data_IF_058273263545
#
_entry.id   IF_058273263545
#
_cell.length_a   1.000
_cell.length_b   1.000
_cell.length_c   1.000
_cell.angle_alpha   90.00
_cell.angle_beta   90.00
_cell.angle_gamma   90.00
#
_symmetry.space_group_name_H-M   'P 1'
#
loop_
_entity.id
_entity.type
_entity.pdbx_description
1 polymer ?
#
# COMPACT_ATOMS: atom_id res chain seq x y z
N UNK A 1 11.14 -1.96 4.58
CA UNK A 1 10.65 -1.38 5.62
C UNK A 1 11.81 -0.60 6.60
N UNK A 2 12.02 0.43 6.66
CA UNK A 2 12.94 1.39 7.91
C UNK A 2 12.55 2.10 8.58
N UNK A 3 13.02 1.67 10.03
CA UNK A 3 12.84 2.39 10.98
C UNK A 3 13.43 3.44 11.64
N UNK A 4 13.29 4.54 11.64
CA UNK A 4 14.38 5.52 12.40
C UNK A 4 13.84 6.24 13.75
N UNK A 5 14.86 6.27 14.65
CA UNK A 5 14.25 6.66 15.89
C UNK A 5 14.64 7.58 15.66
N UNK A 6 13.70 8.67 16.66
CA UNK A 6 13.99 9.82 16.75
C UNK A 6 13.66 10.57 18.35
N UNK A 7 14.20 9.61 19.14
CA UNK A 7 14.87 10.26 20.70
C UNK A 7 13.27 9.76 21.43
N UNK A 8 12.06 10.04 20.79
CA UNK A 8 10.80 10.30 21.67
C UNK A 8 9.90 9.32 21.24
N UNK A 9 10.38 8.79 19.71
CA UNK A 9 9.58 7.63 19.26
C UNK A 9 10.37 7.10 17.61
N UNK A 10 9.19 6.48 16.83
CA UNK A 10 10.16 5.98 15.47
C UNK A 10 9.33 6.27 14.81
N UNK A 11 9.96 7.07 13.58
CA UNK A 11 9.59 6.74 12.55
C UNK A 11 10.08 5.84 11.52
N UNK A 12 8.69 4.73 10.62
CA UNK A 12 8.89 3.58 9.62
C UNK A 12 8.10 4.72 8.72
N UNK A 13 9.35 4.29 7.65
CA UNK A 13 9.57 4.47 6.17
C UNK A 13 9.10 3.25 5.61
N UNK A 14 7.89 3.29 4.87
CA UNK A 14 7.08 2.27 4.30
C UNK A 14 7.52 2.24 2.50
N UNK A 15 7.58 1.40 1.81
CA UNK A 15 8.02 1.31 -0.23
C UNK A 15 6.33 1.98 -0.57
N UNK A 16 6.16 2.70 -0.90
CA UNK A 16 5.20 2.63 -1.81
C UNK A 16 5.86 1.91 -3.11
N UNK A 17 4.18 1.69 -3.74
CA UNK A 17 4.26 0.89 -5.14
C UNK A 17 3.12 1.48 -5.49
N UNK A 18 2.94 1.29 -6.97
CA UNK A 18 1.69 1.57 -7.94
C UNK A 18 0.99 0.12 -8.54
N UNK A 19 -0.29 -0.13 -8.05
CA UNK A 19 -0.47 -1.03 -8.60
C UNK A 19 -1.66 -0.91 -9.35
N UNK A 20 -1.59 -1.51 -10.89
CA UNK A 20 -2.90 -1.58 -11.77
C UNK A 20 -3.71 -2.20 -11.25
N UNK A 21 -4.92 -2.00 -11.48
CA UNK A 21 -6.31 -2.65 -11.23
C UNK A 21 -6.61 -3.29 -13.07
N UNK A 22 -7.60 -4.28 -12.47
CA UNK A 22 -7.85 -5.25 -14.00
C UNK A 22 -8.38 -3.81 -15.41
N UNK A 23 -9.44 -3.00 -14.58
CA UNK A 23 -10.02 -1.72 -15.47
C UNK A 23 -9.11 -1.07 -15.84
N UNK A 24 -7.64 -1.29 -15.73
CA UNK A 24 -6.93 -0.35 -16.54
C UNK A 24 -6.77 0.95 -15.38
N UNK A 25 -7.40 0.84 -14.41
CA UNK A 25 -7.23 2.11 -13.65
C UNK A 25 -5.98 2.03 -12.47
N UNK A 26 -5.60 2.83 -11.85
CA UNK A 26 -4.32 2.41 -10.67
C UNK A 26 -4.55 3.16 -9.87
N UNK A 27 -4.05 2.12 -8.75
CA UNK A 27 -4.06 2.46 -6.46
C UNK A 27 -2.54 2.20 -6.58
N UNK A 28 -2.27 3.33 -5.39
CA UNK A 28 -1.09 3.34 -4.74
C UNK A 28 -1.02 2.79 -3.25
N UNK A 29 0.03 1.73 -3.22
CA UNK A 29 -0.19 0.98 -2.37
C UNK A 29 0.94 1.63 -1.06
N UNK A 30 0.72 1.73 0.01
CA UNK A 30 1.72 1.62 1.26
C UNK A 30 1.92 0.00 1.82
N UNK A 31 3.04 -0.86 1.71
CA UNK A 31 2.99 -1.88 2.14
C UNK A 31 3.94 -1.62 3.26
N UNK A 32 3.43 -2.41 4.74
CA UNK A 32 3.77 -1.78 6.10
C UNK A 32 3.57 -3.65 6.85
N UNK A 33 4.94 -3.99 7.29
CA UNK A 33 4.99 -5.62 7.20
C UNK A 33 3.98 -6.22 8.82
N UNK A 34 3.52 -4.72 9.94
CA UNK A 34 3.40 -4.84 10.90
C UNK A 34 1.78 -4.62 10.52
N UNK A 35 1.17 -3.31 10.12
CA UNK A 35 -0.19 -2.94 9.78
C UNK A 35 -0.98 -3.65 8.92
N UNK A 36 0.08 -3.85 7.72
CA UNK A 36 -0.90 -4.38 6.51
C UNK A 36 -0.85 -3.20 5.41
N UNK A 37 -1.32 -3.88 4.61
CA UNK A 37 -1.38 -2.90 3.11
C UNK A 37 -2.85 -1.48 3.77
N UNK A 38 -2.30 -0.45 2.91
CA UNK A 38 -2.90 0.89 3.11
C UNK A 38 -3.04 1.55 1.69
N UNK A 39 -3.92 1.84 1.07
CA UNK A 39 -4.24 2.25 0.02
C UNK A 39 -4.92 3.51 -0.69
N UNK A 40 -3.92 4.36 -1.26
CA UNK A 40 -4.50 5.82 -1.86
C UNK A 40 -4.78 5.64 -2.95
N UNK A 41 -5.81 6.86 -3.59
CA UNK A 41 -5.76 7.59 -5.01
C UNK A 41 -4.79 8.28 -5.42
N UNK A 42 -3.94 8.68 -4.77
CA UNK A 42 -2.43 9.26 -5.39
C UNK A 42 -1.68 9.26 -5.16
N UNK A 43 -0.09 9.31 -5.51
CA UNK A 43 1.13 9.33 -5.21
C UNK A 43 1.43 9.77 -3.69
N UNK A 44 0.99 10.94 -3.36
CA UNK A 44 1.37 11.88 -2.22
C UNK A 44 0.44 11.46 -0.78
N UNK A 45 -0.14 9.87 -0.83
CA UNK A 45 -0.56 9.33 0.34
C UNK A 45 -1.80 10.09 1.12
N UNK A 46 -2.29 10.80 0.31
CA UNK A 46 -2.92 12.20 0.72
C UNK A 46 -4.60 11.56 0.55
N UNK A 47 -5.07 10.43 -0.08
CA UNK A 47 -6.60 10.18 -0.18
C UNK A 47 -6.73 8.48 -0.08
N UNK A 48 -6.55 8.68 0.95
CA UNK A 48 -6.73 6.97 1.58
C UNK A 48 -8.06 6.78 1.12
N UNK A 49 -7.88 5.02 0.61
CA UNK A 49 -8.69 4.63 0.34
C UNK A 49 -9.33 3.27 1.30
N UNK A 50 -10.03 3.82 2.45
CA UNK A 50 -10.32 3.13 4.12
C UNK A 50 -10.80 1.70 3.86
N UNK A 51 -11.58 1.91 3.11
CA UNK A 51 -12.81 0.72 2.50
C UNK A 51 -12.32 -0.16 1.53
N UNK A 52 -10.95 -0.22 0.87
CA UNK A 52 -10.36 -0.82 -0.28
C UNK A 52 -10.83 -2.10 -0.12
N UNK A 53 -10.90 -2.86 0.99
CA UNK A 53 -11.33 -4.65 0.91
C UNK A 53 -12.87 -4.56 0.43
N UNK A 54 -13.43 -3.28 0.46
CA UNK A 54 -14.88 -3.55 -0.34
C UNK A 54 -14.78 -3.44 -1.74
N UNK A 55 -13.94 -3.09 -2.31
CA UNK A 55 -13.64 -3.75 -4.19
C UNK A 55 -12.74 -4.51 -4.44
N UNK A 56 -13.37 -5.61 -5.08
CA UNK A 56 -12.65 -6.57 -5.69
C UNK A 56 -11.47 -5.98 -6.16
N UNK A 57 -11.32 -5.36 -7.36
CA UNK A 57 -10.46 -5.41 -8.11
C UNK A 57 -8.57 -4.51 -7.22
N UNK A 58 -9.25 -3.92 -6.18
CA UNK A 58 -8.02 -3.77 -5.13
C UNK A 58 -7.37 -5.07 -4.75
N UNK A 59 -8.64 -5.60 -3.75
CA UNK A 59 -8.07 -7.38 -3.34
C UNK A 59 -7.35 -8.12 -3.96
N UNK A 60 -8.18 -8.21 -5.22
CA UNK A 60 -7.20 -9.07 -6.41
C UNK A 60 -5.97 -8.33 -6.62
N UNK A 61 -5.79 -7.20 -7.06
CA UNK A 61 -4.13 -6.38 -7.12
C UNK A 61 -3.31 -6.82 -5.92
N UNK A 62 -4.00 -6.52 -4.93
CA UNK A 62 -3.24 -7.34 -3.64
C UNK A 62 -2.67 -8.42 -3.64
N UNK A 63 -3.46 -9.44 -3.80
CA UNK A 63 -3.16 -10.45 -3.84
C UNK A 63 -2.23 -11.35 -4.56
N UNK A 64 -2.64 -10.71 -6.05
CA UNK A 64 -1.37 -10.59 -7.17
C UNK A 64 0.03 -10.20 -6.73
N UNK A 65 0.07 -8.92 -6.11
CA UNK A 65 0.93 -7.75 -5.30
C UNK A 65 2.11 -9.27 -4.17
N UNK A 66 0.86 -10.07 -3.12
CA UNK A 66 1.68 -10.53 -2.01
C UNK A 66 2.46 -11.93 -2.77
N UNK A 67 1.47 -12.69 -3.63
CA UNK A 67 1.78 -13.89 -4.43
C UNK A 67 3.27 -13.47 -5.16
N UNK A 68 3.84 -12.27 -5.37
CA UNK A 68 5.07 -12.02 -5.82
C UNK A 68 6.33 -11.24 -4.68
N UNK A 69 6.23 -11.88 -3.56
CA UNK A 69 6.41 -11.52 -2.34
C UNK A 69 6.72 -10.21 -2.28
N UNK A 70 5.54 -9.12 -2.40
CA UNK A 70 5.63 -7.70 -2.02
C UNK A 70 6.56 -6.86 -2.97
N UNK A 71 6.54 -7.00 -4.34
CA UNK A 71 7.10 -6.52 -5.15
C UNK A 71 6.11 -6.12 -6.37
N UNK A 72 5.98 -4.98 -6.87
CA UNK A 72 4.90 -4.46 -7.72
C UNK A 72 6.20 -4.35 -9.14
#
# INVERSE_FOLDING_TARGET
MTCVPIGVGYVCFSPAHRLRLADGTCVYLNWHSYLGPTFYRDRCEQREIEDWYENPLIVDALDWFCKRGHRA
#
